data_IF_040243606274
#
_entry.id   IF_040243606274
#
_cell.length_a   1.000
_cell.length_b   1.000
_cell.length_c   1.000
_cell.angle_alpha   90.00
_cell.angle_beta   90.00
_cell.angle_gamma   90.00
#
_symmetry.space_group_name_H-M   'P 1'
#
loop_
_entity.id
_entity.type
_entity.pdbx_description
1 polymer ?
#
# COMPACT_ATOMS: atom_id res chain seq x y z
N UNK A 1 5.05 -35.73 -21.84
CA UNK A 1 5.90 -35.01 -20.28
C UNK A 1 5.26 -33.35 -20.88
N UNK A 2 4.61 -33.13 -20.34
CA UNK A 2 4.20 -31.42 -21.22
C UNK A 2 5.18 -30.43 -20.13
N UNK A 3 5.65 -29.82 -21.09
CA UNK A 3 6.23 -28.62 -20.44
C UNK A 3 5.46 -27.55 -19.89
N UNK A 4 5.08 -27.71 -18.57
CA UNK A 4 4.71 -26.61 -18.04
C UNK A 4 5.67 -25.74 -17.67
N UNK A 5 5.46 -24.28 -18.76
CA UNK A 5 6.09 -22.96 -18.38
C UNK A 5 5.31 -22.13 -17.31
N UNK A 6 6.15 -21.82 -16.50
CA UNK A 6 6.12 -21.27 -15.19
C UNK A 6 5.29 -19.97 -15.58
N UNK A 7 3.91 -19.80 -16.08
CA UNK A 7 3.58 -18.24 -16.79
C UNK A 7 3.15 -17.54 -14.82
N UNK A 8 3.94 -16.69 -14.83
CA UNK A 8 4.17 -15.32 -13.92
C UNK A 8 3.10 -15.14 -13.55
N UNK A 9 2.22 -14.88 -11.86
CA UNK A 9 1.10 -14.28 -11.64
C UNK A 9 1.37 -13.02 -11.23
N UNK A 10 0.50 -12.31 -12.24
CA UNK A 10 0.79 -10.63 -11.99
C UNK A 10 -0.67 -10.57 -11.57
N UNK A 11 -0.99 -10.31 -9.93
CA UNK A 11 -2.36 -9.55 -10.04
C UNK A 11 -2.61 -8.43 -10.61
N UNK A 12 -3.18 -8.01 -11.64
CA UNK A 12 -3.51 -6.72 -12.46
C UNK A 12 -4.34 -6.37 -11.58
N UNK A 13 -3.82 -5.73 -10.19
CA UNK A 13 -4.56 -4.72 -9.42
C UNK A 13 -4.48 -3.09 -11.04
N UNK A 14 -5.25 -2.58 -11.23
CA UNK A 14 -5.56 -1.64 -11.35
C UNK A 14 -5.59 -0.72 -10.27
N UNK A 15 -4.07 -0.64 -10.13
CA UNK A 15 -3.71 0.79 -9.21
C UNK A 15 -3.33 1.60 -10.05
N UNK A 16 -4.35 2.81 -10.02
CA UNK A 16 -4.52 3.76 -10.49
C UNK A 16 -3.02 4.28 -10.31
N UNK A 17 -2.57 4.21 -11.27
CA UNK A 17 -0.83 4.83 -10.98
C UNK A 17 -1.12 6.25 -10.61
N UNK A 18 -0.94 6.47 -9.39
CA UNK A 18 -0.68 7.67 -9.16
C UNK A 18 0.89 8.45 -9.91
N UNK A 19 0.88 7.80 -10.70
CA UNK A 19 2.02 8.37 -12.14
C UNK A 19 1.01 9.20 -12.91
N UNK A 20 1.33 10.49 -12.73
CA UNK A 20 2.18 11.34 -13.87
C UNK A 20 2.38 12.76 -12.98
N UNK A 21 3.44 12.88 -12.63
CA UNK A 21 3.27 13.85 -12.36
C UNK A 21 4.81 14.57 -11.80
N UNK A 22 6.37 13.64 -11.94
CA UNK A 22 7.21 14.39 -12.08
C UNK A 22 8.41 13.49 -13.47
N UNK A 23 7.71 14.07 -14.48
CA UNK A 23 8.73 14.56 -15.84
C UNK A 23 10.02 15.15 -15.67
N UNK A 24 9.87 16.11 -15.19
CA UNK A 24 10.43 17.35 -14.95
C UNK A 24 11.72 17.88 -14.17
N UNK A 25 12.05 16.74 -12.73
CA UNK A 25 12.85 16.72 -11.57
C UNK A 25 13.91 15.99 -12.19
N UNK A 26 13.97 15.34 -12.67
CA UNK A 26 14.87 13.94 -13.52
C UNK A 26 16.13 14.55 -13.95
N UNK A 27 16.68 15.64 -14.08
CA UNK A 27 17.62 16.44 -14.54
C UNK A 27 18.63 17.08 -14.24
N UNK A 28 19.98 16.56 -13.88
CA UNK A 28 21.15 17.32 -13.21
C UNK A 28 21.04 16.47 -11.42
N UNK A 29 21.33 15.08 -11.47
CA UNK A 29 22.48 15.21 -10.25
C UNK A 29 22.71 13.72 -9.88
N UNK A 30 22.91 12.41 -10.96
CA UNK A 30 23.22 11.19 -10.48
C UNK A 30 24.67 10.36 -11.37
N UNK A 31 25.27 11.59 -10.43
CA UNK A 31 27.15 10.69 -11.02
C UNK A 31 27.01 9.62 -9.75
N UNK A 32 26.88 8.46 -10.34
CA UNK A 32 26.68 7.05 -9.93
C UNK A 32 27.61 6.72 -8.88
N UNK A 33 27.01 7.52 -7.46
CA UNK A 33 28.12 7.46 -6.33
C UNK A 33 26.65 6.74 -5.26
N UNK A 34 26.92 5.45 -4.61
CA UNK A 34 25.71 4.85 -3.41
C UNK A 34 25.50 5.75 -2.75
N UNK A 35 24.03 5.75 -2.23
CA UNK A 35 23.26 6.49 -1.45
C UNK A 35 23.90 6.52 0.06
N UNK A 36 24.45 7.39 0.62
CA UNK A 36 25.24 7.42 2.07
C UNK A 36 23.62 7.05 3.08
N UNK A 37 23.51 6.11 3.60
CA UNK A 37 22.46 6.43 4.97
C UNK A 37 23.04 7.25 6.33
N UNK A 38 22.13 8.00 6.13
CA UNK A 38 22.57 8.79 7.65
C UNK A 38 22.51 8.24 8.98
N UNK A 39 23.17 8.12 10.02
CA UNK A 39 23.03 7.20 10.98
C UNK A 39 22.00 8.35 11.87
N UNK A 40 21.10 7.46 12.95
CA UNK A 40 20.15 8.53 13.12
C UNK A 40 19.84 7.90 14.97
N UNK A 41 19.42 9.03 15.39
CA UNK A 41 19.19 8.51 17.23
C UNK A 41 17.86 7.85 17.23
N UNK A 42 18.26 6.43 17.76
CA UNK A 42 16.78 5.78 17.64
C UNK A 42 16.27 5.86 18.96
N UNK A 43 14.61 5.67 18.85
CA UNK A 43 13.84 5.99 19.95
C UNK A 43 13.63 4.62 20.00
N UNK A 44 13.16 3.83 21.83
CA UNK A 44 12.25 3.04 22.28
C UNK A 44 10.77 3.00 22.11
N UNK A 45 10.22 2.22 21.64
CA UNK A 45 8.56 2.29 22.25
C UNK A 45 7.91 1.09 22.34
N UNK A 46 7.32 0.80 23.74
CA UNK A 46 7.09 0.00 24.30
C UNK A 46 5.07 -0.62 23.86
N UNK A 47 4.92 -1.56 23.24
CA UNK A 47 3.79 -1.91 23.07
C UNK A 47 3.24 -3.05 23.21
N UNK A 48 2.04 -3.69 23.90
CA UNK A 48 2.34 -4.53 24.62
C UNK A 48 3.56 -5.67 25.38
N UNK A 49 3.75 -6.70 24.78
CA UNK A 49 4.78 -7.09 25.35
C UNK A 49 6.11 -6.98 24.07
N UNK A 50 6.21 -5.97 23.46
CA UNK A 50 7.40 -5.95 22.27
C UNK A 50 7.77 -4.21 22.49
N UNK A 51 9.11 -4.41 21.60
CA UNK A 51 9.30 -2.92 21.84
C UNK A 51 9.84 -2.82 20.39
N UNK A 52 9.22 -1.27 20.15
CA UNK A 52 9.78 -0.72 18.74
C UNK A 52 10.81 0.01 18.48
N UNK A 53 11.32 0.63 17.62
CA UNK A 53 12.39 1.41 17.13
C UNK A 53 11.87 1.95 16.31
N UNK A 54 12.58 3.57 16.55
CA UNK A 54 12.19 4.61 15.17
C UNK A 54 12.83 5.57 15.35
N UNK A 55 13.05 6.28 14.53
CA UNK A 55 13.62 7.36 13.65
C UNK A 55 12.73 8.66 14.67
N UNK A 56 13.24 9.66 15.28
CA UNK A 56 11.85 10.82 15.39
C UNK A 56 11.89 11.61 13.58
N UNK A 57 11.65 10.90 12.82
CA UNK A 57 11.17 12.01 11.40
C UNK A 57 10.24 12.93 11.56
N UNK A 58 10.62 14.09 10.70
CA UNK A 58 9.33 15.49 11.04
C UNK A 58 8.59 14.78 9.88
N UNK A 59 7.04 14.72 10.40
CA UNK A 59 5.83 14.59 9.47
C UNK A 59 5.29 15.82 8.85
N UNK A 60 5.97 15.85 7.49
CA UNK A 60 5.57 17.30 6.94
C UNK A 60 4.42 16.79 6.01
N UNK A 61 3.50 17.67 6.10
CA UNK A 61 1.64 17.82 4.89
C UNK A 61 2.42 17.30 3.44
N UNK A 62 2.21 16.13 2.98
CA UNK A 62 2.59 15.12 1.85
C UNK A 62 0.93 15.07 1.21
N UNK A 63 0.93 15.37 -0.22
CA UNK A 63 -0.17 14.92 -0.77
C UNK A 63 0.33 13.49 -1.56
N UNK A 64 -0.20 12.51 -0.62
CA UNK A 64 -0.26 11.20 -0.95
C UNK A 64 -0.76 10.25 -2.09
N UNK A 65 -1.71 11.05 -2.23
CA UNK A 65 -2.61 10.73 -3.46
C UNK A 65 -3.26 11.51 -4.64
N UNK A 66 -2.87 11.10 -5.94
CA UNK A 66 -2.62 12.16 -6.95
C UNK A 66 -3.56 11.24 -8.08
N UNK A 67 -4.28 11.62 -9.16
CA UNK A 67 -4.68 11.41 -9.78
C UNK A 67 -4.65 12.46 -11.14
N UNK A 68 -4.09 11.65 -12.13
CA UNK A 68 -4.12 13.04 -13.60
C UNK A 68 -4.88 13.16 -14.03
N UNK A 69 -6.18 12.21 -14.14
CA UNK A 69 -7.73 12.83 -14.24
C UNK A 69 -8.63 12.67 -13.43
N UNK A 70 -9.87 12.57 -13.22
CA UNK A 70 -10.89 12.23 -13.06
C UNK A 70 -10.99 10.77 -12.60
N UNK A 71 -11.53 9.85 -11.92
CA UNK A 71 -11.24 8.71 -11.85
C UNK A 71 -12.87 7.92 -12.94
N UNK A 72 -13.10 7.53 -13.24
CA UNK A 72 -14.04 6.86 -14.27
C UNK A 72 -15.53 6.26 -13.41
N UNK A 73 -16.56 6.81 -13.41
CA UNK A 73 -17.49 6.72 -12.51
C UNK A 73 -18.46 5.15 -12.71
N UNK A 74 -18.00 4.62 -14.28
CA UNK A 74 -18.53 3.35 -14.40
C UNK A 74 -17.48 2.58 -14.93
N UNK A 75 -17.32 1.17 -13.82
CA UNK A 75 -15.81 0.54 -14.32
C UNK A 75 -16.31 -0.40 -15.35
N UNK A 76 -15.41 -0.20 -16.58
CA UNK A 76 -15.73 -0.71 -17.91
C UNK A 76 -15.61 -2.49 -17.51
N UNK A 77 -15.96 -3.13 -17.97
CA UNK A 77 -15.79 -4.97 -18.17
C UNK A 77 -16.03 -5.62 -16.64
N UNK A 78 -16.54 -5.12 -15.71
CA UNK A 78 -16.59 -5.46 -14.34
C UNK A 78 -17.84 -6.12 -14.31
N UNK A 79 -18.08 -7.54 -13.58
CA UNK A 79 -19.14 -8.32 -13.07
C UNK A 79 -19.84 -7.29 -11.19
N UNK A 80 -20.83 -7.08 -11.62
CA UNK A 80 -21.56 -6.44 -10.31
C UNK A 80 -22.12 -7.31 -9.07
N UNK A 81 -22.00 -6.61 -7.89
CA UNK A 81 -22.66 -7.35 -6.65
C UNK A 81 -24.17 -6.64 -6.93
N UNK A 82 -25.15 -6.92 -6.23
CA UNK A 82 -26.47 -6.47 -6.28
C UNK A 82 -26.90 -5.26 -5.69
N UNK A 83 -26.09 -4.58 -5.60
CA UNK A 83 -25.69 -2.45 -5.27
C UNK A 83 -25.36 -1.98 -6.11
N UNK A 84 -24.36 -2.81 -7.08
CA UNK A 84 -23.76 -1.92 -7.95
C UNK A 84 -22.40 -1.92 -7.68
N UNK A 85 -21.52 -2.39 -7.02
CA UNK A 85 -20.37 -2.64 -6.38
C UNK A 85 -19.22 -3.53 -7.57
N UNK A 86 -18.19 -3.05 -7.87
CA UNK A 86 -17.25 -3.61 -8.56
C UNK A 86 -16.92 -4.84 -8.06
N UNK A 87 -16.99 -6.13 -8.41
CA UNK A 87 -16.13 -7.32 -7.61
C UNK A 87 -15.25 -7.96 -8.66
N UNK A 88 -14.11 -8.47 -8.03
CA UNK A 88 -13.48 -9.12 -8.56
C UNK A 88 -13.85 -10.39 -8.87
N UNK A 89 -13.54 -10.86 -10.24
CA UNK A 89 -13.18 -12.48 -10.67
C UNK A 89 -12.07 -12.90 -10.59
N UNK A 90 -11.91 -13.75 -9.66
CA UNK A 90 -10.31 -14.70 -10.00
C UNK A 90 -10.51 -15.31 -11.70
N UNK A 91 -9.45 -15.97 -11.79
CA UNK A 91 -9.15 -16.32 -13.26
C UNK A 91 -9.42 -17.52 -13.56
N UNK A 92 -10.16 -18.48 -12.67
CA UNK A 92 -10.61 -19.60 -13.50
C UNK A 92 -12.51 -19.20 -13.44
N UNK A 93 -13.06 -18.19 -13.42
CA UNK A 93 -14.53 -17.85 -13.50
C UNK A 93 -15.51 -17.64 -13.10
N UNK A 94 -15.12 -17.73 -11.61
CA UNK A 94 -15.49 -17.45 -10.76
C UNK A 94 -15.14 -18.05 -9.26
N UNK A 95 -15.56 -17.78 -7.76
CA UNK A 95 -16.86 -16.71 -7.34
C UNK A 95 -16.13 -15.03 -7.65
N UNK A 96 -16.99 -14.08 -7.09
CA UNK A 96 -17.22 -12.55 -7.58
C UNK A 96 -16.19 -12.48 -5.82
N UNK A 97 -15.60 -11.71 -5.74
CA UNK A 97 -15.34 -11.26 -4.58
C UNK A 97 -15.63 -9.40 -4.12
N UNK A 98 -16.16 -9.29 -2.98
CA UNK A 98 -15.89 -7.57 -2.69
C UNK A 98 -13.83 -7.52 -2.30
N UNK A 99 -12.92 -6.98 -3.01
CA UNK A 99 -11.59 -7.39 -2.84
C UNK A 99 -11.45 -6.13 -2.23
N UNK A 100 -11.16 -5.83 -0.79
CA UNK A 100 -11.22 -4.84 0.47
C UNK A 100 -10.20 -3.77 -0.23
N UNK A 101 -8.98 -4.03 -0.82
CA UNK A 101 -8.33 -3.25 -1.09
C UNK A 101 -8.80 -2.39 -2.43
N UNK A 102 -9.46 -3.30 -3.51
CA UNK A 102 -10.11 -2.28 -4.55
C UNK A 102 -11.21 -1.18 -4.26
N UNK A 103 -11.72 -1.95 -3.06
CA UNK A 103 -12.87 -1.18 -2.28
C UNK A 103 -12.29 0.34 -1.68
N UNK A 104 -11.33 0.30 -0.67
CA UNK A 104 -10.82 1.23 -0.26
C UNK A 104 -9.77 2.39 -1.61
N UNK A 105 -9.30 1.71 -2.50
CA UNK A 105 -8.77 2.58 -3.60
C UNK A 105 -9.84 3.56 -4.03
N UNK A 106 -11.31 2.71 -4.47
CA UNK A 106 -12.10 3.04 -5.46
C UNK A 106 -12.05 4.32 -4.59
N UNK A 107 -12.74 4.25 -3.74
CA UNK A 107 -13.12 5.52 -2.51
C UNK A 107 -12.03 6.01 -2.27
N UNK A 108 -10.79 6.52 -2.42
CA UNK A 108 -9.41 7.19 -2.33
C UNK A 108 -9.76 7.84 -4.11
N UNK A 109 -10.07 7.19 -4.62
CA UNK A 109 -9.96 7.65 -6.29
C UNK A 109 -11.30 8.78 -6.63
N UNK A 110 -12.44 8.23 -6.43
CA UNK A 110 -13.68 9.41 -5.98
C UNK A 110 -13.79 10.41 -4.96
N UNK A 111 -13.16 10.64 -3.80
CA UNK A 111 -12.70 11.50 -2.90
C UNK A 111 -11.99 12.65 -3.81
N UNK A 112 -11.00 12.05 -4.55
CA UNK A 112 -9.84 12.75 -5.12
C UNK A 112 -10.35 13.13 -6.36
N UNK A 113 -11.41 12.63 -7.05
CA UNK A 113 -11.91 13.27 -8.39
C UNK A 113 -12.94 13.92 -7.93
N UNK A 114 -13.39 14.11 -6.84
CA UNK A 114 -14.72 15.13 -5.97
C UNK A 114 -14.04 16.22 -5.81
N UNK A 115 -12.59 16.56 -5.32
CA UNK A 115 -11.75 17.38 -5.06
C UNK A 115 -11.34 18.21 -6.11
N UNK A 116 -10.82 17.32 -7.14
CA UNK A 116 -10.88 18.06 -8.14
C UNK A 116 -11.60 18.29 -8.82
N UNK A 117 -12.88 18.10 -9.19
CA UNK A 117 -14.05 18.44 -10.06
C UNK A 117 -15.58 19.37 -9.24
N UNK A 118 -15.13 19.01 -7.82
CA UNK A 118 -16.60 18.87 -7.05
C UNK A 118 -18.25 18.74 -7.77
N UNK A 119 -17.71 17.65 -8.26
CA UNK A 119 -19.26 16.88 -9.11
C UNK A 119 -19.84 15.39 -8.28
N UNK A 120 -20.56 16.11 -7.46
CA UNK A 120 -21.62 15.24 -6.31
C UNK A 120 -21.65 13.74 -6.69
N UNK A 121 -21.42 12.96 -7.81
CA UNK A 121 -21.21 11.77 -8.40
C UNK A 121 -20.44 11.33 -7.69
N UNK A 122 -19.17 11.71 -7.68
CA UNK A 122 -17.82 10.68 -6.98
C UNK A 122 -17.97 10.70 -5.79
N UNK A 123 -18.94 11.72 -5.13
CA UNK A 123 -19.19 11.81 -3.47
C UNK A 123 -20.04 10.99 -2.97
N UNK A 124 -20.78 10.67 -3.98
CA UNK A 124 -21.86 9.63 -3.75
C UNK A 124 -21.39 8.31 -4.02
N UNK A 125 -20.50 7.74 -5.20
CA UNK A 125 -19.95 6.88 -5.43
C UNK A 125 -18.79 6.79 -4.49
N UNK A 126 -18.10 7.27 -3.48
CA UNK A 126 -17.18 6.92 -2.42
C UNK A 126 -17.87 6.38 -1.29
N UNK A 127 -19.12 7.26 -0.83
CA UNK A 127 -20.20 6.89 0.30
C UNK A 127 -20.75 4.96 0.21
N UNK A 128 -20.93 5.42 -1.59
CA UNK A 128 -21.40 3.83 -1.51
C UNK A 128 -20.47 2.88 -1.10
N UNK A 129 -19.06 2.60 -2.06
CA UNK A 129 -18.26 1.82 -1.76
C UNK A 129 -17.58 1.56 -0.11
N UNK A 130 -18.02 2.87 0.71
CA UNK A 130 -17.25 2.74 1.85
C UNK A 130 -18.48 2.21 2.91
N UNK A 131 -19.68 2.24 2.16
CA UNK A 131 -20.79 1.60 3.05
C UNK A 131 -20.74 -0.07 2.76
N UNK A 132 -20.03 -0.53 1.28
CA UNK A 132 -19.89 -1.76 0.85
C UNK A 132 -18.50 -2.42 2.16
N UNK A 133 -17.50 -1.67 1.86
CA UNK A 133 -16.19 -1.72 2.64
C UNK A 133 -16.45 -1.98 4.42
N UNK A 134 -17.37 -1.34 4.87
CA UNK A 134 -17.88 -1.39 6.43
C UNK A 134 -19.01 -2.74 6.16
N UNK A 135 -19.81 -2.82 5.40
CA UNK A 135 -20.78 -4.21 5.38
C UNK A 135 -19.80 -5.49 5.35
N UNK A 136 -18.48 -5.21 4.92
CA UNK A 136 -17.66 -6.83 4.81
C UNK A 136 -16.62 -6.84 5.93
N UNK A 137 -16.76 -5.50 6.59
CA UNK A 137 -15.42 -5.53 7.76
C UNK A 137 -16.02 -6.39 9.04
N UNK A 138 -14.91 -7.05 9.95
CA UNK A 138 -15.35 -7.91 10.61
C UNK A 138 -14.40 -7.22 12.11
N UNK A 139 -14.98 -6.90 12.94
CA UNK A 139 -14.83 -6.47 14.68
C UNK A 139 -13.77 -7.25 15.46
N UNK A 140 -13.17 -7.52 15.61
CA UNK A 140 -12.17 -7.97 16.44
C UNK A 140 -11.26 -7.36 17.49
N UNK A 141 -11.67 -7.72 18.77
CA UNK A 141 -10.84 -6.54 19.80
C UNK A 141 -10.96 -5.36 19.86
N UNK A 142 -12.46 -4.87 19.30
CA UNK A 142 -12.76 -3.38 18.98
C UNK A 142 -11.93 -2.89 17.64
N UNK A 143 -11.00 -3.57 17.32
CA UNK A 143 -10.36 -3.34 15.80
C UNK A 143 -11.18 -3.79 14.54
N UNK A 144 -11.34 -3.13 13.50
CA UNK A 144 -11.69 -3.35 12.25
C UNK A 144 -10.93 -3.92 11.63
N UNK A 145 -11.21 -5.36 10.69
CA UNK A 145 -10.33 -6.27 9.69
C UNK A 145 -11.52 -6.04 8.58
N UNK A 146 -10.71 -6.32 7.76
CA UNK A 146 -11.81 -6.10 6.30
C UNK A 146 -10.99 -7.53 5.44
N UNK A 147 -12.00 -8.82 5.52
CA UNK A 147 -11.63 -9.99 5.30
C UNK A 147 -11.29 -10.08 3.37
N UNK A 148 -10.47 -10.85 3.18
CA UNK A 148 -10.24 -11.59 1.64
C UNK A 148 -11.17 -13.29 1.96
N UNK A 149 -12.16 -13.16 0.90
CA UNK A 149 -12.87 -14.41 1.20
C UNK A 149 -12.47 -15.79 0.37
N UNK A 150 -10.90 -14.61 -0.58
CA UNK A 150 -10.71 -16.02 -1.54
C UNK A 150 -9.53 -16.66 -1.07
N UNK A 151 -8.93 -17.35 -1.32
CA UNK A 151 -7.36 -18.31 -1.40
C UNK A 151 -6.60 -17.26 -1.97
N UNK A 152 -5.29 -16.94 -1.57
CA UNK A 152 -4.17 -16.77 -1.75
C UNK A 152 -2.69 -17.72 -2.12
N UNK A 153 -2.42 -18.36 -3.23
CA UNK A 153 -1.38 -18.93 -3.25
C UNK A 153 -0.18 -17.78 -3.75
N UNK A 154 0.52 -17.40 -3.03
CA UNK A 154 1.42 -16.45 -3.37
C UNK A 154 2.74 -17.56 -4.02
N UNK A 155 2.63 -16.57 -5.40
CA UNK A 155 3.94 -17.10 -6.39
C UNK A 155 3.74 -18.72 -6.97
N UNK A 156 2.23 -19.34 -6.40
CA UNK A 156 1.92 -20.84 -6.93
C UNK A 156 3.32 -21.54 -5.64
N UNK A 157 3.21 -21.05 -4.70
CA UNK A 157 3.98 -22.09 -3.74
C UNK A 157 2.37 -23.05 -3.03
N UNK A 158 2.22 -23.98 -3.46
CA UNK A 158 1.49 -24.47 -1.94
C UNK A 158 1.34 -24.50 -0.73
N UNK A 159 2.47 -24.83 -0.31
CA UNK A 159 2.83 -24.24 1.43
C UNK A 159 2.68 -22.11 1.60
N UNK A 160 2.34 -21.53 0.50
CA UNK A 160 2.45 -20.63 0.48
C UNK A 160 1.05 -19.81 0.38
N UNK A 161 -0.01 -20.52 1.15
CA UNK A 161 -1.64 -20.55 1.12
C UNK A 161 -1.88 -19.70 2.46
N UNK A 162 -3.06 -18.78 2.20
CA UNK A 162 -3.77 -17.95 2.69
C UNK A 162 -5.29 -18.56 2.30
N UNK A 163 -6.21 -19.19 3.46
CA UNK A 163 -7.54 -19.13 3.21
C UNK A 163 -8.39 -18.35 3.93
N UNK A 164 -9.25 -18.77 3.23
CA UNK A 164 -10.24 -17.53 2.93
C UNK A 164 -10.59 -16.31 4.60
N UNK A 165 -11.05 -15.85 4.62
CA UNK A 165 -11.08 -14.47 5.95
C UNK A 165 -9.44 -14.29 6.41
N UNK A 166 -8.55 -14.36 5.57
CA UNK A 166 -7.57 -13.66 5.91
C UNK A 166 -7.45 -12.10 5.66
N UNK A 167 -6.57 -11.69 6.47
CA UNK A 167 -6.03 -10.12 6.05
C UNK A 167 -5.05 -9.51 5.63
N UNK A 168 -5.08 -8.31 5.15
CA UNK A 168 -3.96 -7.25 4.36
C UNK A 168 -3.97 -6.24 5.18
N UNK A 169 -2.09 -6.09 5.29
CA UNK A 169 -1.53 -4.79 5.91
C UNK A 169 -2.10 -3.75 4.73
N UNK A 170 -1.97 -3.61 3.64
CA UNK A 170 -2.06 -2.67 2.68
C UNK A 170 -3.75 -2.38 2.66
N UNK A 171 -4.86 -3.62 2.64
CA UNK A 171 -6.54 -3.38 3.10
C UNK A 171 -6.47 -2.53 4.13
N UNK A 172 -5.85 -2.57 5.28
CA UNK A 172 -6.36 -2.20 6.55
C UNK A 172 -5.59 -0.66 6.55
N UNK A 173 -4.96 0.00 5.78
CA UNK A 173 -4.29 1.30 5.66
C UNK A 173 -5.29 2.36 4.58
N UNK A 174 -5.29 1.37 3.09
CA UNK A 174 -5.98 2.36 2.63
C UNK A 174 -7.42 1.90 2.94
N UNK A 175 -8.57 1.27 3.58
CA UNK A 175 -8.86 1.64 4.80
C UNK A 175 -9.00 2.97 5.08
N UNK A 176 -8.45 2.75 5.75
CA UNK A 176 -7.64 3.71 7.52
C UNK A 176 -7.97 5.39 6.20
N UNK A 177 -6.99 5.39 5.70
CA UNK A 177 -7.00 6.57 4.40
C UNK A 177 -8.27 7.06 3.95
N UNK A 178 -9.14 5.94 3.17
CA UNK A 178 -10.64 6.07 2.61
C UNK A 178 -11.52 6.62 3.66
N UNK A 179 -11.65 6.19 4.75
CA UNK A 179 -12.79 6.67 6.12
C UNK A 179 -11.73 7.73 6.64
N UNK A 180 -10.62 8.27 6.49
CA UNK A 180 -10.20 9.59 7.04
C UNK A 180 -10.75 10.77 6.13
N UNK A 181 -10.63 10.51 4.75
CA UNK A 181 -10.80 11.40 3.93
C UNK A 181 -12.49 11.60 3.46
N UNK A 182 -13.22 10.70 3.74
CA UNK A 182 -14.59 10.84 4.08
C UNK A 182 -14.55 11.74 4.93
N UNK A 183 -14.06 11.57 5.95
CA UNK A 183 -14.55 12.17 7.34
C UNK A 183 -14.59 13.84 7.06
N UNK A 184 -13.11 13.88 6.67
CA UNK A 184 -12.75 15.41 6.28
C UNK A 184 -13.48 16.30 5.07
N UNK A 185 -14.60 15.66 4.54
CA UNK A 185 -15.46 15.97 2.82
C UNK A 185 -16.54 16.34 3.97
N UNK A 186 -17.28 15.07 4.18
CA UNK A 186 -18.62 15.06 5.06
C UNK A 186 -19.03 15.47 6.24
N UNK A 187 -17.64 15.52 7.31
CA UNK A 187 -17.44 15.64 8.96
C UNK A 187 -18.89 14.42 9.00
N UNK A 188 -19.25 13.22 8.54
CA UNK A 188 -19.73 12.54 9.22
C UNK A 188 -19.48 11.47 9.96
N UNK A 189 -19.32 11.70 11.57
CA UNK A 189 -19.02 10.42 12.63
C UNK A 189 -18.96 9.80 12.41
N UNK A 190 -19.63 8.84 11.43
CA UNK A 190 -19.28 7.38 11.32
C UNK A 190 -18.34 7.02 10.64
N UNK A 191 -17.69 7.87 9.95
CA UNK A 191 -16.14 7.86 9.14
C UNK A 191 -15.15 7.85 10.09
N UNK A 192 -15.51 8.77 10.88
CA UNK A 192 -14.27 8.74 12.28
C UNK A 192 -14.27 7.57 13.26
N UNK A 193 -15.23 7.22 13.84
CA UNK A 193 -15.65 5.92 14.47
C UNK A 193 -14.96 4.54 13.34
N UNK A 194 -15.33 4.22 12.01
CA UNK A 194 -14.71 3.64 11.41
C UNK A 194 -13.46 3.45 11.20
N UNK A 195 -12.99 4.86 11.05
CA UNK A 195 -11.18 5.31 10.78
C UNK A 195 -10.51 5.17 12.51
N UNK A 196 -10.79 5.37 13.28
CA UNK A 196 -10.62 4.93 14.93
C UNK A 196 -10.72 3.25 14.97
N UNK A 197 -11.73 2.50 14.75
CA UNK A 197 -11.83 1.11 14.86
C UNK A 197 -10.37 0.72 13.68
N UNK A 198 -10.48 1.07 12.94
CA UNK A 198 -9.20 0.57 11.81
C UNK A 198 -8.52 0.32 11.83
N UNK A 199 -7.62 2.12 12.72
CA UNK A 199 -6.44 2.02 13.58
C UNK A 199 -5.81 1.25 14.24
N UNK A 200 -7.13 0.77 15.48
CA UNK A 200 -6.52 -0.19 16.37
C UNK A 200 -5.93 -1.54 15.63
N UNK A 201 -6.29 -2.10 14.57
CA UNK A 201 -5.28 -3.04 13.56
C UNK A 201 -4.15 -2.98 13.49
N UNK A 202 -3.43 -1.74 13.84
CA UNK A 202 -2.49 -1.51 13.61
C UNK A 202 -1.63 -1.22 14.76
N UNK A 203 -2.59 -1.30 16.22
CA UNK A 203 -1.83 -1.43 17.49
C UNK A 203 -1.54 -3.08 17.90
N UNK A 204 -2.39 -3.88 17.54
CA UNK A 204 -2.53 -5.05 17.71
C UNK A 204 -1.59 -5.97 16.95
N UNK A 205 -0.05 -6.11 17.38
CA UNK A 205 0.95 -6.47 17.34
C UNK A 205 0.41 -8.26 17.16
N UNK A 206 1.02 -8.93 16.12
CA UNK A 206 1.29 -10.67 15.84
C UNK A 206 1.64 -11.30 17.35
N UNK A 207 0.73 -12.08 17.81
CA UNK A 207 1.01 -12.71 19.06
C UNK A 207 0.68 -13.88 18.62
N UNK A 208 0.79 -15.37 19.82
CA UNK A 208 0.37 -16.19 20.01
C UNK A 208 -1.24 -16.34 20.09
N UNK A 209 -1.30 -15.37 20.87
CA UNK A 209 -3.19 -15.35 21.24
C UNK A 209 -4.20 -14.76 20.09
N UNK A 210 -3.34 -14.32 19.17
CA UNK A 210 -4.21 -13.28 18.25
C UNK A 210 -3.89 -13.80 16.96
N UNK A 211 -4.65 -14.55 15.98
CA UNK A 211 -4.35 -15.06 15.11
C UNK A 211 -4.92 -14.11 13.90
N UNK A 212 -5.68 -13.55 13.60
CA UNK A 212 -5.60 -12.12 12.81
C UNK A 212 -4.86 -11.28 13.62
N UNK A 213 -3.66 -10.99 12.03
CA UNK A 213 -3.14 -9.81 12.67
C UNK A 213 -2.52 -9.65 11.21
N UNK A 214 -1.71 -8.61 11.10
CA UNK A 214 -1.03 -7.35 9.94
C UNK A 214 0.11 -7.01 10.17
N UNK A 215 0.25 -6.87 11.46
CA UNK A 215 1.49 -6.06 12.29
C UNK A 215 2.16 -6.97 12.68
N UNK A 216 3.58 -6.52 12.39
CA UNK A 216 4.60 -7.43 13.45
C UNK A 216 6.00 -6.85 14.17
N UNK A 217 6.35 -6.86 14.96
CA UNK A 217 7.82 -6.52 15.57
C UNK A 217 8.40 -8.05 15.13
N UNK A 218 10.03 -7.37 14.39
CA UNK A 218 10.84 -8.34 14.05
C UNK A 218 11.71 -8.28 15.43
N UNK A 219 12.93 -8.93 15.47
CA UNK A 219 13.84 -9.02 16.70
C UNK A 219 14.68 -7.65 16.64
N UNK A 220 14.64 -6.83 16.07
CA UNK A 220 15.55 -5.69 15.69
C UNK A 220 14.97 -4.25 16.38
N UNK A 221 12.94 -4.92 16.42
CA UNK A 221 12.72 -3.57 16.95
C UNK A 221 11.76 -2.96 16.05
N UNK A 222 12.35 -3.93 14.21
CA UNK A 222 11.04 -2.96 13.47
C UNK A 222 9.69 -3.26 13.33
N UNK A 223 8.93 -2.62 12.91
CA UNK A 223 7.69 -2.52 12.97
C UNK A 223 6.94 -2.43 11.29
N UNK A 224 6.92 -3.90 10.97
CA UNK A 224 6.13 -4.58 9.86
C UNK A 224 4.82 -4.05 9.87
N UNK A 225 4.27 -3.94 8.78
CA UNK A 225 3.42 -4.28 8.18
C UNK A 225 2.71 -5.46 6.90
N UNK A 226 2.55 -6.65 7.31
CA UNK A 226 2.45 -7.41 6.29
C UNK A 226 1.14 -7.26 5.27
N UNK A 227 1.14 -7.04 4.15
CA UNK A 227 0.36 -7.36 3.18
C UNK A 227 -0.32 -9.02 3.00
N UNK A 228 0.77 -9.67 3.30
CA UNK A 228 0.30 -10.85 3.82
C UNK A 228 0.70 -11.42 4.64
N UNK A 229 -0.32 -11.76 5.57
CA UNK A 229 0.36 -12.24 6.86
C UNK A 229 0.64 -13.91 7.27
N UNK A 230 1.45 -14.31 6.51
CA UNK A 230 2.56 -15.83 6.25
C UNK A 230 3.08 -15.86 7.62
N UNK A 231 2.78 -17.30 8.26
CA UNK A 231 3.70 -17.42 9.77
C UNK A 231 5.38 -17.02 9.27
N UNK A 232 5.70 -17.25 8.15
CA UNK A 232 6.93 -16.89 7.68
C UNK A 232 6.88 -15.63 6.73
N UNK A 233 6.80 -14.68 7.23
CA UNK A 233 6.71 -12.82 7.17
C UNK A 233 7.11 -12.71 5.50
N UNK A 234 6.56 -11.97 4.62
CA UNK A 234 6.75 -11.86 3.37
C UNK A 234 7.68 -10.78 3.13
N UNK A 235 7.31 -9.32 4.06
CA UNK A 235 7.50 -8.43 3.96
C UNK A 235 7.13 -7.81 2.47
N UNK A 236 6.36 -7.96 1.87
CA UNK A 236 5.71 -7.10 0.60
C UNK A 236 6.05 -5.87 0.72
N UNK A 237 6.70 -4.61 0.00
CA UNK A 237 7.24 -3.17 0.09
C UNK A 237 6.06 -2.57 0.02
N UNK A 238 5.39 -2.72 -1.07
CA UNK A 238 4.69 -1.24 -1.93
C UNK A 238 3.07 -1.89 -1.09
N UNK A 239 2.71 -2.56 -0.12
CA UNK A 239 1.88 -2.89 0.71
C UNK A 239 1.75 -2.30 1.92
N UNK A 240 3.23 -2.60 2.24
CA UNK A 240 3.52 -1.90 3.69
C UNK A 240 3.69 -0.59 3.32
N UNK A 241 4.13 -0.07 2.63
CA UNK A 241 4.34 1.19 2.41
C UNK A 241 2.65 1.87 1.92
N UNK A 242 2.19 1.83 1.75
CA UNK A 242 0.47 2.11 1.18
C UNK A 242 -0.06 2.07 2.81
N UNK A 243 0.34 0.76 3.58
CA UNK A 243 -0.13 0.66 4.63
C UNK A 243 0.19 2.15 5.69
N UNK A 244 1.19 2.40 5.49
CA UNK A 244 1.85 3.53 6.14
C UNK A 244 1.14 4.62 5.64
N UNK A 245 0.54 5.08 4.45
CA UNK A 245 -0.17 6.28 4.41
C UNK A 245 -1.82 6.35 5.06
N UNK A 246 -1.71 5.18 5.19
CA UNK A 246 -3.42 4.68 6.30
C UNK A 246 -2.89 5.66 7.69
N UNK A 247 -1.74 5.32 8.28
CA UNK A 247 -1.09 5.74 9.15
C UNK A 247 -1.01 7.06 9.69
N UNK A 248 -0.30 7.56 7.96
CA UNK A 248 -0.04 9.11 8.03
C UNK A 248 -1.07 10.01 8.07
N UNK A 249 -2.49 9.53 7.13
CA UNK A 249 -3.72 10.29 7.17
C UNK A 249 -4.25 10.12 8.56
N UNK A 250 -4.36 8.75 9.42
CA UNK A 250 -4.90 9.14 10.71
C UNK A 250 -4.24 10.38 11.26
N UNK A 251 -2.75 10.29 11.05
CA UNK A 251 -2.24 11.03 12.44
C UNK A 251 -2.29 12.16 12.00
N UNK A 252 -2.65 12.57 10.94
CA UNK A 252 -2.70 14.26 10.42
C UNK A 252 -4.17 14.64 10.56
N UNK A 253 -5.12 13.65 10.48
CA UNK A 253 -6.30 14.00 11.31
C UNK A 253 -6.33 13.76 12.59
N UNK A 254 -5.65 13.19 13.26
CA UNK A 254 -5.83 13.00 15.10
C UNK A 254 -5.16 13.79 15.64
N UNK A 255 -4.19 13.82 15.43
CA UNK A 255 -2.60 14.21 16.22
C UNK A 255 -2.48 13.63 17.63
N UNK A 256 -2.55 12.62 17.31
CA UNK A 256 -2.57 11.60 18.44
C UNK A 256 -0.85 10.99 18.04
N UNK A 257 -0.34 11.15 19.41
CA UNK A 257 1.31 10.09 19.43
C UNK A 257 1.31 9.27 19.43
N UNK A 258 0.63 8.20 19.59
CA UNK A 258 0.66 6.74 19.43
C UNK A 258 0.62 6.56 17.95
N UNK A 259 0.13 7.13 17.32
CA UNK A 259 -0.49 7.12 15.46
C UNK A 259 0.68 7.49 15.37
N UNK A 260 1.62 8.77 15.33
CA UNK A 260 2.63 9.47 14.97
C UNK A 260 4.10 7.75 15.19
N UNK A 261 3.85 7.85 16.34
CA UNK A 261 5.12 6.83 16.45
C UNK A 261 5.11 5.38 15.81
N UNK A 262 3.60 4.77 15.98
CA UNK A 262 3.34 3.58 14.75
C UNK A 262 4.02 4.15 13.39
N UNK A 263 3.43 5.65 12.88
CA UNK A 263 3.82 5.73 11.39
C UNK A 263 5.30 5.59 11.66
N UNK A 264 6.01 6.36 12.15
CA UNK A 264 7.64 6.94 12.35
C UNK A 264 8.39 5.77 12.77
N UNK A 265 7.40 4.72 13.29
CA UNK A 265 8.64 3.04 12.99
C UNK A 265 8.32 2.57 11.94
N UNK A 266 6.57 2.41 11.37
CA UNK A 266 7.25 1.76 9.38
C UNK A 266 7.73 2.49 8.50
N UNK A 267 7.96 4.24 8.77
CA UNK A 267 9.06 4.61 8.19
C UNK A 267 10.56 4.04 8.66
N UNK A 268 10.77 4.03 9.55
CA UNK A 268 11.89 3.53 9.66
C UNK A 268 12.38 1.90 9.29
N UNK A 269 11.25 1.36 9.73
CA UNK A 269 11.64 0.25 9.03
C UNK A 269 12.06 -0.07 7.42
N UNK A 270 11.26 1.11 6.80
CA UNK A 270 11.69 1.36 5.31
C UNK A 270 12.77 1.71 5.10
N UNK A 271 13.35 2.67 5.83
CA UNK A 271 14.58 3.12 5.95
C UNK A 271 15.84 2.27 6.22
N UNK A 272 15.70 1.32 7.52
CA UNK A 272 16.41 0.59 7.52
C UNK A 272 16.83 -0.45 6.70
N UNK A 273 15.44 -0.78 6.14
CA UNK A 273 15.82 -2.43 5.34
C UNK A 273 15.55 -2.25 3.48
N UNK A 274 15.23 -0.65 3.36
CA UNK A 274 15.45 -0.15 1.81
C UNK A 274 16.18 -0.90 0.85
N UNK A 275 17.51 -0.94 1.12
CA UNK A 275 19.40 -1.06 0.57
C UNK A 275 18.67 -2.86 0.26
N UNK A 276 17.73 -3.80 1.22
CA UNK A 276 17.37 -4.99 0.18
C UNK A 276 16.38 -5.59 -0.04
N UNK A 277 15.72 -4.61 -0.84
CA UNK A 277 14.89 -4.78 -1.80
C UNK A 277 15.94 -4.17 -3.20
N UNK A 278 16.83 -3.35 -2.91
CA UNK A 278 17.43 -3.12 -4.36
C UNK A 278 18.12 -4.28 -4.97
N UNK A 279 17.81 -4.50 -5.99
CA UNK A 279 18.93 -5.33 -6.92
C UNK A 279 19.62 -4.13 -7.89
N UNK A 280 20.89 -3.85 -8.41
CA UNK A 280 21.73 -3.27 -9.03
C UNK A 280 21.03 -3.42 -10.56
N UNK A 281 21.35 -2.51 -11.39
CA UNK A 281 21.13 -2.70 -12.80
C UNK A 281 19.42 -3.85 -12.61
N UNK A 282 18.51 -3.82 -12.30
CA UNK A 282 17.25 -4.40 -12.29
C UNK A 282 16.40 -4.10 -11.56
N UNK A 283 14.90 -4.95 -11.85
CA UNK A 283 13.88 -4.00 -10.98
C UNK A 283 14.15 -4.56 -9.14
N UNK A 284 13.78 -3.95 -8.46
CA UNK A 284 13.78 -3.97 -7.15
C UNK A 284 12.99 -5.63 -6.85
N UNK A 285 13.32 -6.36 -5.72
CA UNK A 285 12.40 -7.13 -4.75
C UNK A 285 11.27 -6.52 -5.13
N UNK A 286 10.34 -7.67 -5.12
CA UNK A 286 8.58 -7.22 -4.50
C UNK A 286 8.28 -7.67 -2.26
N UNK A 287 9.28 -8.64 -2.10
CA UNK A 287 9.18 -8.93 -1.03
C UNK A 287 10.24 -9.42 -0.71
N UNK A 288 11.36 -9.43 0.77
CA UNK A 288 11.98 -9.60 1.25
C UNK A 288 12.15 -11.45 1.47
N UNK A 289 10.94 -12.36 1.36
CA UNK A 289 11.05 -13.76 1.60
C UNK A 289 10.92 -13.93 -0.09
N UNK A 290 10.39 -13.50 -1.12
CA UNK A 290 10.23 -14.15 -2.15
C UNK A 290 11.06 -13.12 -3.23
N UNK A 291 11.98 -13.34 -3.67
CA UNK A 291 13.21 -11.85 -4.48
C UNK A 291 12.06 -11.95 -6.03
N UNK A 292 11.21 -12.17 -5.89
CA UNK A 292 10.72 -12.06 -7.58
C UNK A 292 10.37 -10.37 -7.55
N UNK A 293 10.85 -10.08 -8.94
CA UNK A 293 10.95 -8.85 -9.44
C UNK A 293 9.38 -8.40 -10.14
N UNK A 294 8.97 -7.17 -10.13
CA UNK A 294 8.03 -6.94 -11.64
C UNK A 294 8.05 -5.51 -11.66
N UNK A 295 8.53 -5.16 -12.67
CA UNK A 295 8.65 -3.82 -13.19
C UNK A 295 7.59 -2.99 -12.73
N UNK A 296 6.76 -3.53 -13.08
CA UNK A 296 5.43 -2.51 -12.84
C UNK A 296 5.20 -2.20 -11.05
N UNK A 297 5.96 -3.05 -10.06
CA UNK A 297 5.98 -3.18 -8.85
C UNK A 297 7.03 -2.15 -8.84
N UNK A 298 8.33 -2.21 -9.34
CA UNK A 298 9.54 -1.84 -9.52
C UNK A 298 9.00 0.14 -9.50
N UNK A 299 8.39 0.57 -10.61
CA UNK A 299 8.31 1.81 -10.58
C UNK A 299 6.92 2.69 -9.65
N UNK A 300 6.10 1.64 -8.53
CA UNK A 300 5.68 1.79 -7.60
C UNK A 300 6.50 1.95 -6.49
N UNK A 301 7.62 1.37 -5.87
CA UNK A 301 8.51 1.64 -5.16
C UNK A 301 8.81 2.91 -5.48
N UNK A 302 9.43 3.21 -6.60
CA UNK A 302 10.67 4.66 -6.91
C UNK A 302 9.34 5.90 -6.87
N UNK A 303 7.58 5.48 -6.62
CA UNK A 303 7.22 6.61 -6.35
C UNK A 303 6.92 6.96 -5.14
N UNK A 304 6.79 5.58 -4.30
CA UNK A 304 6.66 5.32 -2.87
C UNK A 304 8.12 6.03 -2.30
N UNK A 305 8.85 6.08 -2.44
CA UNK A 305 10.46 6.27 -2.10
C UNK A 305 10.24 8.16 -2.22
N UNK A 306 9.55 8.72 -2.99
CA UNK A 306 9.50 10.00 -3.43
C UNK A 306 8.39 10.65 -2.63
N UNK A 307 7.75 9.75 -2.16
CA UNK A 307 6.22 10.20 -1.38
C UNK A 307 6.86 10.61 0.42
N UNK A 308 7.75 9.16 0.20
CA UNK A 308 8.33 8.95 1.82
C UNK A 308 9.31 10.05 1.80
N UNK A 309 10.09 10.56 0.97
CA UNK A 309 11.15 11.91 0.84
C UNK A 309 10.06 13.55 1.51
N UNK A 310 8.83 13.30 0.68
CA UNK A 310 8.18 14.11 0.62
C UNK A 310 7.15 14.26 1.89
N UNK A 311 6.97 13.11 2.80
CA UNK A 311 6.11 13.27 3.86
C UNK A 311 7.56 13.40 4.89
N UNK A 312 8.82 12.80 4.91
CA UNK A 312 10.02 13.19 6.11
C UNK A 312 10.64 14.44 5.85
N UNK A 313 10.58 14.94 5.01
CA UNK A 313 12.14 15.82 4.35
C UNK A 313 13.31 14.56 4.03
N UNK A 314 13.67 13.52 4.20
CA UNK A 314 14.81 12.93 4.84
C UNK A 314 15.43 12.93 3.26
N UNK A 315 16.62 13.51 2.77
CA UNK A 315 16.83 13.38 1.65
C UNK A 315 17.33 11.52 0.78
N UNK A 316 17.66 10.84 1.84
CA UNK A 316 17.89 9.52 1.80
C UNK A 316 16.82 8.82 1.07
N UNK A 317 15.66 9.06 1.14
CA UNK A 317 14.72 8.55 0.70
C UNK A 317 14.43 8.80 -0.71
N UNK A 318 14.79 9.97 -1.28
CA UNK A 318 14.77 10.78 -2.47
C UNK A 318 16.40 10.17 -3.53
N UNK A 319 17.10 10.03 -2.62
CA UNK A 319 18.66 9.61 -3.59
C UNK A 319 18.29 7.76 -3.48
N UNK A 320 17.71 6.98 -2.65
CA UNK A 320 17.18 5.55 -3.13
C UNK A 320 16.40 5.74 -4.29
N UNK A 321 15.29 6.35 -4.14
CA UNK A 321 14.14 6.32 -5.45
C UNK A 321 14.83 6.91 -6.85
N UNK A 322 16.14 7.66 -6.66
CA UNK A 322 16.77 7.91 -7.65
C UNK A 322 17.68 6.85 -8.17
N UNK A 323 18.22 6.46 -7.21
CA UNK A 323 19.21 4.98 -7.44
C UNK A 323 18.27 3.29 -8.11
N UNK A 324 16.51 3.50 -7.82
CA UNK A 324 15.66 2.80 -8.00
C UNK A 324 15.84 2.88 -9.76
N UNK A 325 15.30 4.07 -9.72
CA UNK A 325 15.11 4.67 -11.39
C UNK A 325 16.65 4.82 -12.28
N UNK A 326 17.13 4.68 -11.40
CA UNK A 326 18.80 4.45 -12.17
C UNK A 326 18.96 2.94 -12.66
N UNK A 327 18.96 2.33 -11.98
CA UNK A 327 18.94 0.63 -12.04
C UNK A 327 17.84 -0.05 -12.86
N UNK A 328 16.94 1.20 -13.30
CA UNK A 328 16.19 0.81 -14.28
C UNK A 328 16.68 1.21 -15.59
N UNK A 329 17.04 2.24 -15.67
CA UNK A 329 17.90 3.08 -17.06
C UNK A 329 18.76 2.64 -17.98
N UNK A 330 19.28 1.45 -17.08
CA UNK A 330 20.18 0.23 -17.99
C UNK A 330 19.69 -0.57 -18.96
N UNK A 331 18.68 -0.92 -19.22
CA UNK A 331 17.61 -1.77 -19.47
C UNK A 331 17.81 -0.89 -21.36
N UNK A 332 17.70 -2.41 -21.68
CA UNK A 332 17.69 -2.13 -23.59
C UNK A 332 16.15 -1.67 -24.16
N UNK A 333 16.31 -0.19 -25.14
CA UNK A 333 15.04 0.44 -25.59
C UNK A 333 13.65 -0.89 -25.78
N UNK A 334 13.77 -1.78 -26.22
CA UNK A 334 12.77 -2.71 -26.28
C UNK A 334 11.75 -3.16 -25.23
N UNK A 335 12.40 -3.33 -24.18
CA UNK A 335 11.62 -3.80 -22.85
C UNK A 335 11.12 -2.16 -22.69
N UNK A 336 11.69 -0.87 -23.09
CA UNK A 336 11.06 0.26 -22.48
C UNK A 336 9.71 0.45 -23.32
N UNK A 337 9.29 0.08 -24.81
CA UNK A 337 8.21 0.50 -25.37
C UNK A 337 7.12 -0.59 -24.64
N UNK A 338 7.45 -1.31 -24.22
CA UNK A 338 6.25 -2.64 -23.69
C UNK A 338 5.60 -1.60 -22.15
N UNK A 339 6.58 -1.12 -21.57
CA UNK A 339 5.58 -0.29 -20.66
C UNK A 339 4.81 1.14 -21.03
N UNK A 340 5.18 1.38 -22.28
CA UNK A 340 4.72 2.64 -22.95
C UNK A 340 3.46 2.14 -23.95
N UNK A 341 3.57 1.13 -24.32
CA UNK A 341 1.29 0.15 -24.82
C UNK A 341 1.51 -0.20 -23.32
N UNK A 342 1.39 -0.14 -21.81
CA UNK A 342 0.56 0.10 -20.62
C UNK A 342 -0.11 1.20 -20.44
N UNK A 343 0.43 2.28 -20.58
CA UNK A 343 -0.21 3.80 -20.80
C UNK A 343 -1.24 3.81 -21.72
N UNK A 344 -0.90 3.70 -22.77
CA UNK A 344 -2.17 3.40 -24.27
C UNK A 344 -2.82 2.36 -24.41
N UNK A 345 -2.91 1.35 -23.39
CA UNK A 345 -3.39 0.15 -23.44
C UNK A 345 -4.87 0.85 -22.10
N UNK A 346 -5.13 1.68 -21.42
CA UNK A 346 -5.93 2.17 -20.56
C UNK A 346 -6.32 3.71 -21.14
N UNK A 347 -5.83 4.09 -22.44
CA UNK A 347 -7.05 4.93 -22.78
C UNK A 347 -7.73 4.38 -23.14
#
# INVERSE_FOLDING_TARGET
>A
MTNLKPRLWVLTLTISLICLGIASVWTENAEGKEPVKPKKAEIKFNIGSNTLSYYPFPIRSAEIYRLPKPADLIPKHTAFDQDGIPMYQDKEGKPLYNHPVRLANNIINFITSYQMTKDERYLREAQKYAKRLSDIAVEKDGALYFPYDFDVYLHNIPTEHLKPRWYSGMAQGQALSAFVRLYQITHDPQYRILADKTYLSFAQLRSKNHPWWVTMADKNGHYWIEEYPMEKPTHVLNGFIFAAYGLYDYYQLTKKEEAKVLLQAAITTVYDNIDRYRVPDDASRYGLKLTHQSMHYHMVHIEQLETLYQMTGDPYFHQMSQTFHHDWYGWPAKFKRQVNKVKTAFE
#
